data_IF_756224283906
#
_entry.id   IF_756224283906
#
_cell.length_a   1.000
_cell.length_b   1.000
_cell.length_c   1.000
_cell.angle_alpha   90.00
_cell.angle_beta   90.00
_cell.angle_gamma   90.00
#
_symmetry.space_group_name_H-M   'P 1'
#
loop_
_entity.id
_entity.type
_entity.pdbx_description
1 polymer ?
#
# COMPACT_ATOMS: atom_id res chain seq x y z
N UNK A 1 -11.30 12.26 1.32
CA UNK A 1 -10.23 12.91 0.43
C UNK A 1 -10.91 11.81 -1.04
N UNK A 2 -11.68 11.68 -1.61
CA UNK A 2 -11.35 11.04 -3.01
C UNK A 2 -10.29 10.64 -4.08
N UNK A 3 -9.78 9.23 -3.83
CA UNK A 3 -8.73 8.83 -4.51
C UNK A 3 -9.05 9.05 -6.25
N UNK A 4 -8.06 10.01 -7.11
CA UNK A 4 -8.63 10.21 -8.45
C UNK A 4 -7.96 9.03 -9.53
N UNK A 5 -8.31 8.51 -10.09
CA UNK A 5 -7.85 7.25 -10.67
C UNK A 5 -6.76 8.02 -11.77
N UNK A 6 -5.88 7.69 -12.02
CA UNK A 6 -4.91 7.84 -12.87
C UNK A 6 -3.88 8.79 -12.60
N UNK A 7 -4.04 9.44 -11.31
CA UNK A 7 -3.53 10.12 -10.86
C UNK A 7 -2.09 9.24 -9.96
N UNK A 8 -0.83 10.07 -9.45
CA UNK A 8 -0.10 9.79 -8.78
C UNK A 8 0.15 10.20 -6.77
N UNK A 9 0.51 9.68 -6.30
CA UNK A 9 1.08 9.67 -5.15
C UNK A 9 2.38 9.53 -4.75
N UNK A 10 3.09 9.66 -4.16
CA UNK A 10 4.62 9.90 -3.33
C UNK A 10 4.54 9.82 -1.95
N UNK A 11 4.76 8.82 -1.71
CA UNK A 11 5.51 8.19 -0.14
C UNK A 11 6.56 8.02 0.72
N UNK A 12 6.99 8.78 1.25
CA UNK A 12 7.94 8.48 2.56
C UNK A 12 8.19 7.56 3.33
N UNK A 13 8.56 6.02 2.90
CA UNK A 13 8.00 5.48 4.02
C UNK A 13 9.20 5.55 5.16
N UNK A 14 9.25 5.10 6.63
CA UNK A 14 9.79 4.84 7.49
C UNK A 14 9.56 4.29 8.64
N UNK A 15 8.27 3.47 8.46
CA UNK A 15 8.00 2.56 9.11
C UNK A 15 8.26 1.36 8.93
N UNK A 16 8.63 0.29 9.10
CA UNK A 16 9.57 -1.04 9.12
C UNK A 16 8.18 -1.67 8.21
N UNK A 17 6.82 -2.01 8.89
CA UNK A 17 6.29 -2.87 8.28
C UNK A 17 5.60 -1.81 6.71
N UNK A 18 5.55 -1.10 6.35
CA UNK A 18 5.10 -0.47 5.28
C UNK A 18 6.61 -0.81 4.00
N UNK A 19 7.55 -0.64 4.64
CA UNK A 19 8.84 -1.12 3.80
C UNK A 19 8.86 -2.51 3.53
N UNK A 20 8.34 -3.68 4.40
CA UNK A 20 8.45 -4.87 4.28
C UNK A 20 7.18 -5.05 2.73
N UNK A 21 5.68 -4.37 3.11
CA UNK A 21 4.91 -4.08 2.10
C UNK A 21 5.16 -3.45 0.44
N UNK A 22 6.24 -3.03 0.73
CA UNK A 22 6.43 -2.91 -0.67
C UNK A 22 7.57 -3.72 -1.05
N UNK A 23 8.08 -3.85 -0.64
CA UNK A 23 9.28 -5.07 -0.83
C UNK A 23 9.14 -6.44 -1.26
N UNK A 24 7.68 -6.63 -0.85
CA UNK A 24 6.57 -7.94 -0.79
C UNK A 24 5.67 -7.53 -2.05
N UNK A 25 5.67 -6.27 -2.25
CA UNK A 25 4.54 -6.39 -3.80
C UNK A 25 6.14 -5.81 -4.36
N UNK A 26 6.60 -5.81 -5.02
CA UNK A 26 7.85 -5.56 -5.47
C UNK A 26 8.76 -6.98 -6.17
N UNK A 27 8.86 -7.83 -5.33
CA UNK A 27 9.52 -9.38 -5.28
C UNK A 27 8.60 -10.37 -5.83
N UNK A 28 7.61 -10.04 -5.05
CA UNK A 28 6.46 -11.24 -5.13
C UNK A 28 5.71 -11.68 -6.40
N UNK A 29 6.03 -12.48 -7.31
CA UNK A 29 5.60 -12.23 -8.51
C UNK A 29 3.70 -12.55 -8.75
N UNK A 30 3.27 -12.42 -7.47
CA UNK A 30 1.58 -12.97 -7.78
C UNK A 30 0.68 -11.45 -7.38
N UNK A 31 1.79 -10.78 -6.45
CA UNK A 31 1.25 -9.31 -6.17
C UNK A 31 1.55 -8.58 -7.26
N UNK A 32 2.05 -8.30 -8.31
CA UNK A 32 1.81 -7.60 -9.51
C UNK A 32 2.54 -6.08 -8.87
N UNK A 33 3.23 -6.07 -8.16
CA UNK A 33 3.94 -4.60 -7.73
C UNK A 33 2.52 -3.72 -7.24
N UNK A 34 1.45 -4.20 -6.50
CA UNK A 34 0.42 -3.68 -6.25
C UNK A 34 0.14 -3.76 -4.71
N UNK A 35 -0.57 -2.76 -4.16
CA UNK A 35 -0.86 -2.33 -3.20
C UNK A 35 -2.33 -1.86 -2.94
N UNK A 36 -2.90 -1.90 -1.51
CA UNK A 36 -4.45 -1.42 -1.53
C UNK A 36 -4.17 -0.03 -0.86
N UNK A 37 -4.54 1.04 -1.39
CA UNK A 37 -4.58 2.30 -0.73
C UNK A 37 -5.90 2.67 -0.32
N UNK A 38 -6.10 2.66 1.23
CA UNK A 38 -7.74 2.99 1.95
C UNK A 38 -7.38 4.41 2.42
N UNK A 39 -8.51 5.30 2.50
CA UNK A 39 -8.30 6.46 2.56
C UNK A 39 -9.00 6.36 3.67
N UNK A 40 -7.93 5.82 4.82
CA UNK A 40 -8.82 5.47 6.47
C UNK A 40 -7.87 6.09 7.23
N UNK A 41 -7.55 7.77 7.78
CA UNK A 41 -6.83 8.46 8.42
C UNK A 41 -6.94 7.83 10.57
N UNK A 42 -8.34 6.82 10.03
CA UNK A 42 -8.01 6.44 11.43
C UNK A 42 -7.35 5.34 11.78
N UNK A 43 -6.47 5.08 12.92
CA UNK A 43 -5.74 3.51 13.03
C UNK A 43 -5.12 3.33 12.26
N UNK A 44 -5.12 3.58 10.19
CA UNK A 44 -4.41 2.98 9.56
C UNK A 44 -5.07 1.34 9.27
N UNK A 45 -6.08 0.91 9.91
CA UNK A 45 -6.80 -0.69 9.65
C UNK A 45 -7.71 -0.42 8.44
N UNK A 46 -7.95 -1.40 7.55
CA UNK A 46 -8.56 -1.51 6.64
C UNK A 46 -10.16 -2.33 8.02
N UNK A 47 -11.11 -1.87 7.16
CA UNK A 47 -12.30 -2.81 7.47
C UNK A 47 -13.28 -3.27 6.09
N UNK A 48 -13.87 -4.41 7.00
CA UNK A 48 -14.93 -5.21 5.82
C UNK A 48 -15.50 -4.12 5.32
N UNK A 49 -15.92 -3.81 4.19
CA UNK A 49 -16.63 -2.96 2.83
C UNK A 49 -16.09 -1.88 3.12
N UNK A 50 -14.50 -1.53 3.10
CA UNK A 50 -14.05 -0.32 3.11
C UNK A 50 -13.94 -0.25 1.51
N UNK A 51 -13.87 0.88 1.26
CA UNK A 51 -13.73 1.68 -0.56
C UNK A 51 -12.08 1.91 -0.74
N UNK A 52 -11.60 1.57 -1.13
CA UNK A 52 -10.10 2.48 -1.90
C UNK A 52 -10.08 1.80 -2.97
N UNK A 53 -8.33 2.33 -3.47
CA UNK A 53 -7.74 2.11 -5.02
C UNK A 53 -6.34 1.18 -4.69
N UNK A 54 -6.85 0.31 -5.79
CA UNK A 54 -5.35 -0.39 -6.49
C UNK A 54 -4.50 0.39 -6.82
N UNK A 55 -3.26 0.45 -6.18
CA UNK A 55 -1.98 1.39 -6.32
C UNK A 55 -1.46 0.65 -6.87
N UNK A 56 -0.55 1.16 -7.96
CA UNK A 56 0.33 -0.03 -8.75
C UNK A 56 2.07 0.92 -8.44
N UNK A 57 2.77 0.61 -7.36
CA UNK A 57 3.94 1.23 -7.47
C UNK A 57 4.98 1.32 -8.78
N UNK A 58 4.94 2.14 -9.20
CA UNK A 58 5.61 3.15 -10.22
C UNK A 58 7.29 3.31 -9.91
N UNK A 59 7.56 3.92 -9.02
CA UNK A 59 8.95 3.94 -8.32
C UNK A 59 8.86 3.60 -7.27
N UNK A 60 10.75 2.68 -6.81
CA UNK A 60 10.80 2.66 -5.82
C UNK A 60 12.08 2.97 -5.49
N UNK A 61 12.66 3.57 -4.22
CA UNK A 61 13.93 3.54 -4.34
C UNK A 61 14.10 3.84 -2.30
N UNK A 62 15.18 3.12 -2.50
CA UNK A 62 15.66 2.72 -0.60
C UNK A 62 16.51 3.80 -0.58
N UNK A 63 16.13 4.92 0.61
CA UNK A 63 17.02 5.70 1.11
C UNK A 63 18.26 4.71 2.05
N UNK A 64 19.45 5.11 1.54
CA UNK A 64 20.49 4.71 2.96
C UNK A 64 20.86 5.96 3.38
N UNK A 65 19.94 5.94 4.35
CA UNK A 65 20.93 7.29 5.83
C UNK A 65 21.87 6.25 6.19
N UNK A 66 22.84 7.50 6.59
CA UNK A 66 24.22 6.99 7.09
C UNK A 66 24.11 6.31 7.99
N UNK A 67 25.22 5.88 9.04
CA UNK A 67 25.41 4.47 10.11
C UNK A 67 24.32 4.81 11.52
N UNK A 68 23.55 6.11 11.70
CA UNK A 68 22.54 6.33 12.31
C UNK A 68 20.94 6.25 11.94
N UNK A 69 20.86 6.19 10.71
CA UNK A 69 19.40 6.61 10.44
C UNK A 69 18.46 5.23 10.34
N UNK A 70 17.29 5.34 10.86
CA UNK A 70 16.15 4.39 10.28
C UNK A 70 16.49 3.93 9.12
N UNK A 71 15.82 2.78 8.00
CA UNK A 71 15.90 2.55 6.55
C UNK A 71 15.03 3.38 6.22
N UNK A 72 15.07 4.09 5.59
CA UNK A 72 13.74 4.83 4.44
C UNK A 72 13.27 4.43 2.99
N UNK A 73 12.51 4.61 2.40
CA UNK A 73 12.53 4.85 1.00
C UNK A 73 11.09 5.46 0.31
N UNK A 74 11.34 6.01 -0.41
CA UNK A 74 10.36 6.93 -1.28
C UNK A 74 10.17 5.89 -2.68
N UNK A 75 8.51 5.97 -2.49
CA UNK A 75 7.56 5.08 -3.38
C UNK A 75 6.67 6.23 -4.11
N UNK A 76 6.51 5.67 -5.73
CA UNK A 76 5.47 6.65 -6.05
C UNK A 76 4.60 5.40 -6.59
N UNK A 77 3.39 5.97 -6.14
CA UNK A 77 2.19 5.16 -6.73
C UNK A 77 1.13 5.79 -7.68
N UNK A 78 0.64 4.46 -8.60
CA UNK A 78 -0.41 5.04 -9.46
C UNK A 78 -1.27 4.42 -9.03
N UNK A 79 -2.45 5.16 -9.04
CA UNK A 79 -3.92 4.23 -8.84
C UNK A 79 -4.62 4.05 -10.31
N UNK A 80 -5.21 3.27 -10.21
CA UNK A 80 -5.36 2.40 -11.63
C UNK A 80 -7.33 1.90 -11.44
N UNK A 81 -7.68 1.35 -9.88
CA UNK A 81 -8.95 1.35 -10.06
C UNK A 81 -9.36 0.94 -8.57
N UNK A 82 -11.05 1.46 -8.62
CA UNK A 82 -11.51 1.00 -7.42
C UNK A 82 -11.77 0.00 -6.55
N UNK A 83 -11.58 -0.42 -5.42
CA UNK A 83 -11.38 -1.69 -4.63
C UNK A 83 -12.18 -1.93 -3.70
N UNK A 84 -13.55 -2.35 -3.38
CA UNK A 84 -13.99 -3.20 -2.42
C UNK A 84 -13.24 -4.46 -1.45
N UNK A 85 -13.20 -4.24 -0.25
CA UNK A 85 -12.43 -4.49 1.05
C UNK A 85 -13.12 -5.75 1.20
N UNK A 86 -13.19 -7.34 0.92
CA UNK A 86 -13.74 -8.30 1.30
C UNK A 86 -13.68 -9.03 2.00
N UNK A 87 -12.31 -9.24 2.66
CA UNK A 87 -11.65 -9.65 4.31
C UNK A 87 -10.72 -8.62 4.75
N UNK A 88 -9.77 -8.93 5.93
CA UNK A 88 -8.44 -7.97 6.26
C UNK A 88 -8.28 -8.96 7.21
N UNK A 89 -6.93 -8.72 7.64
CA UNK A 89 -6.30 -9.28 9.10
C UNK A 89 -4.85 -8.56 8.58
N UNK A 90 -4.14 -8.77 10.22
CA UNK A 90 -2.79 -8.57 10.43
C UNK A 90 -2.35 -9.58 10.48
N UNK A 91 -1.23 -9.25 9.60
CA UNK A 91 -0.05 -10.51 9.59
C UNK A 91 0.93 -10.75 10.67
N UNK A 92 1.02 -11.86 11.34
CA UNK A 92 1.91 -12.13 12.39
C UNK A 92 3.53 -11.75 12.09
N UNK A 93 3.72 -11.61 13.30
CA UNK A 93 5.41 -10.90 12.95
C UNK A 93 5.75 -9.70 11.82
N UNK A 94 4.89 -8.93 11.30
CA UNK A 94 5.48 -7.49 10.39
C UNK A 94 5.44 -6.37 11.12
N UNK A 95 4.95 -6.45 12.42
CA UNK A 95 5.14 -5.32 12.93
C UNK A 95 3.19 -4.70 12.62
N UNK A 96 2.48 -5.47 12.97
CA UNK A 96 0.95 -4.75 12.80
C UNK A 96 0.62 -4.10 11.49
N UNK A 97 1.43 -5.17 9.96
CA UNK A 97 0.98 -4.94 8.77
C UNK A 97 -0.30 -5.30 8.13
N UNK A 98 -0.97 -4.70 7.75
CA UNK A 98 -2.36 -5.24 7.40
C UNK A 98 -2.30 -6.07 5.91
N UNK A 99 -3.06 -7.16 5.79
CA UNK A 99 -3.51 -7.64 4.42
C UNK A 99 -4.77 -7.58 4.15
N UNK A 100 -5.21 -8.00 2.91
CA UNK A 100 -6.38 -7.79 2.69
C UNK A 100 -6.86 -8.71 1.03
N UNK A 101 -8.33 -9.34 1.13
CA UNK A 101 -8.96 -9.55 -0.17
C UNK A 101 -9.81 -8.70 -0.76
N UNK A 102 -9.90 -8.61 -2.05
CA UNK A 102 -10.65 -7.23 -2.41
C UNK A 102 -11.41 -7.97 -3.81
N UNK A 103 -12.48 -7.13 -3.92
CA UNK A 103 -12.99 -7.27 -5.57
C UNK A 103 -12.93 -5.55 -6.43
N UNK A 104 -12.70 -5.81 -7.48
CA UNK A 104 -12.51 -4.86 -8.85
C UNK A 104 -14.10 -3.93 -8.01
N UNK A 105 -14.54 -3.26 -8.30
CA UNK A 105 -15.76 -2.09 -8.49
C UNK A 105 -16.28 -1.96 -9.83
N UNK A 106 -16.25 -2.12 -10.83
CA UNK A 106 -16.63 -1.59 -12.13
C UNK A 106 -16.86 0.22 -11.89
N UNK A 107 -16.33 1.03 -13.68
CA UNK A 107 -16.74 2.14 -13.80
C UNK A 107 -18.42 2.26 -13.95
N UNK A 108 -18.64 3.25 -13.25
CA UNK A 108 -20.50 3.46 -13.26
C UNK A 108 -20.63 3.95 -14.78
#
# INVERSE_FOLDING_TARGET
ADIELGSEAGLLLFEPRYRLMVQRAMWEPDRRRQIIFLPNFQRYIGAHGDIGALAHITRYRPIRDGKAGLPRAEVTLRFTDRVLVLFHWEQPRTDSLHECTFTMIPPL
#
